data_IF_256726345722
#
_entry.id   IF_256726345722
#
_cell.length_a   1.000
_cell.length_b   1.000
_cell.length_c   1.000
_cell.angle_alpha   90.00
_cell.angle_beta   90.00
_cell.angle_gamma   90.00
#
_symmetry.space_group_name_H-M   'P 1'
#
loop_
_entity.id
_entity.type
_entity.pdbx_description
1 polymer ?
#
# COMPACT_ATOMS: atom_id res chain seq x y z
N UNK A 1 -3.59 12.18 -83.84
CA UNK A 1 -4.21 12.52 -82.83
C UNK A 1 -5.24 13.79 -84.03
N UNK A 2 -6.27 13.51 -84.59
CA UNK A 2 -7.44 14.63 -84.93
C UNK A 2 -8.40 15.06 -84.06
N UNK A 3 -8.28 16.00 -84.41
CA UNK A 3 -9.21 17.39 -83.03
C UNK A 3 -10.53 16.32 -83.04
N UNK A 4 -10.72 16.27 -81.74
CA UNK A 4 -12.04 15.32 -81.72
C UNK A 4 -13.14 16.79 -81.30
N UNK A 5 -14.25 16.78 -82.73
CA UNK A 5 -15.28 17.72 -82.55
C UNK A 5 -15.74 17.71 -81.02
N UNK A 6 -16.35 19.12 -80.84
CA UNK A 6 -16.64 19.72 -79.98
C UNK A 6 -18.15 18.85 -79.28
N UNK A 7 -17.78 18.13 -77.96
CA UNK A 7 -18.57 16.86 -77.79
C UNK A 7 -20.18 16.72 -77.64
N UNK A 8 -20.53 18.13 -77.99
CA UNK A 8 -22.36 18.12 -77.91
C UNK A 8 -23.05 18.87 -78.63
N UNK A 9 -23.67 17.94 -79.89
CA UNK A 9 -24.28 18.53 -81.37
C UNK A 9 -25.49 17.97 -80.05
N UNK A 10 -26.08 18.88 -79.09
CA UNK A 10 -27.69 18.71 -78.77
C UNK A 10 -28.78 18.01 -79.64
N UNK A 11 -29.22 17.17 -79.37
CA UNK A 11 -30.13 16.66 -80.55
C UNK A 11 -31.87 16.99 -79.80
N UNK A 12 -32.85 17.30 -80.27
CA UNK A 12 -33.98 17.80 -80.39
C UNK A 12 -34.77 16.07 -80.37
N UNK A 13 -35.75 15.63 -79.95
CA UNK A 13 -36.83 14.68 -79.77
C UNK A 13 -37.28 14.67 -81.11
N UNK A 14 -36.73 13.82 -82.06
CA UNK A 14 -37.04 13.97 -83.77
C UNK A 14 -35.78 13.99 -84.47
N UNK A 15 -34.98 14.60 -84.33
CA UNK A 15 -33.84 14.23 -85.40
C UNK A 15 -33.31 13.01 -85.54
N UNK A 16 -33.17 12.46 -86.83
CA UNK A 16 -32.31 11.17 -87.25
C UNK A 16 -31.29 11.12 -86.52
N UNK A 17 -30.81 9.86 -85.93
CA UNK A 17 -29.43 9.51 -85.03
C UNK A 17 -28.96 9.48 -86.41
N UNK A 18 -27.33 9.66 -86.64
CA UNK A 18 -26.52 9.10 -87.55
C UNK A 18 -25.96 7.43 -86.96
N UNK A 19 -25.69 6.83 -87.96
CA UNK A 19 -25.12 5.61 -87.57
C UNK A 19 -23.54 5.72 -86.88
N UNK A 20 -22.81 6.54 -87.16
CA UNK A 20 -21.63 6.93 -86.17
C UNK A 20 -21.67 7.45 -84.57
N UNK A 21 -23.06 8.45 -84.88
CA UNK A 21 -23.21 9.16 -83.49
C UNK A 21 -23.68 8.59 -82.57
N UNK A 22 -24.26 7.08 -83.29
CA UNK A 22 -25.38 5.90 -82.50
C UNK A 22 -23.98 4.94 -81.78
N UNK A 23 -23.13 4.56 -82.71
CA UNK A 23 -21.85 3.71 -82.20
C UNK A 23 -21.20 4.86 -80.91
N UNK A 24 -21.01 6.08 -81.35
CA UNK A 24 -20.03 6.64 -80.41
C UNK A 24 -20.77 6.72 -79.11
N UNK A 25 -22.11 7.01 -78.71
CA UNK A 25 -23.06 6.73 -77.62
C UNK A 25 -22.73 5.49 -76.95
N UNK A 26 -22.61 4.28 -77.44
CA UNK A 26 -22.81 2.83 -76.78
C UNK A 26 -21.13 2.82 -76.67
N UNK A 27 -20.49 3.22 -77.05
CA UNK A 27 -18.98 3.25 -76.95
C UNK A 27 -18.84 4.02 -75.55
N UNK A 28 -19.47 4.98 -75.11
CA UNK A 28 -18.98 6.03 -74.35
C UNK A 28 -19.77 5.22 -72.94
N UNK A 29 -21.35 4.81 -73.32
CA UNK A 29 -21.87 4.31 -72.39
C UNK A 29 -21.13 3.40 -72.01
N UNK A 30 -20.41 2.28 -72.60
CA UNK A 30 -19.68 1.16 -71.70
C UNK A 30 -18.83 1.56 -71.65
N UNK A 31 -17.70 2.50 -71.58
CA UNK A 31 -16.54 2.89 -70.93
C UNK A 31 -17.00 3.45 -69.71
N UNK A 32 -18.19 4.59 -69.22
CA UNK A 32 -19.05 4.97 -68.26
C UNK A 32 -19.32 4.08 -67.25
N UNK A 33 -19.71 2.78 -67.08
CA UNK A 33 -20.19 1.55 -67.17
C UNK A 33 -19.07 0.55 -66.72
N UNK A 34 -17.87 0.81 -67.73
CA UNK A 34 -16.34 0.38 -66.83
C UNK A 34 -15.63 0.91 -66.05
N UNK A 35 -16.02 1.79 -66.03
CA UNK A 35 -14.76 3.03 -64.89
C UNK A 35 -15.82 3.69 -63.64
N UNK A 36 -17.16 3.28 -63.76
CA UNK A 36 -18.19 3.38 -63.10
C UNK A 36 -17.75 2.51 -61.56
N UNK A 37 -17.09 2.94 -60.32
CA UNK A 37 -17.06 2.63 -59.28
C UNK A 37 -18.13 3.03 -57.99
N UNK A 38 -18.69 2.34 -57.53
CA UNK A 38 -19.21 2.60 -56.01
C UNK A 38 -18.98 2.81 -54.99
N UNK A 39 -17.75 3.48 -54.79
CA UNK A 39 -16.98 3.97 -54.12
C UNK A 39 -17.38 4.93 -53.22
N UNK A 40 -18.07 6.28 -53.31
CA UNK A 40 -18.93 7.05 -52.66
C UNK A 40 -18.42 8.28 -52.15
N UNK A 41 -16.49 8.07 -52.37
CA UNK A 41 -15.72 8.94 -52.00
C UNK A 41 -15.83 10.53 -52.36
N UNK A 42 -15.67 10.71 -53.18
CA UNK A 42 -15.78 11.95 -53.62
C UNK A 42 -16.34 12.10 -55.03
N UNK A 43 -17.16 11.46 -56.01
CA UNK A 43 -17.94 11.32 -57.24
C UNK A 43 -19.23 11.13 -57.01
N UNK A 44 -20.24 11.79 -56.54
CA UNK A 44 -21.52 11.65 -55.65
C UNK A 44 -22.08 12.46 -54.91
N UNK A 45 -23.38 12.85 -54.76
CA UNK A 45 -23.98 13.33 -53.53
C UNK A 45 -24.21 12.31 -52.47
N UNK A 46 -23.90 12.10 -51.42
CA UNK A 46 -23.82 10.77 -50.11
C UNK A 46 -25.45 10.70 -50.46
N UNK A 47 -25.84 9.77 -50.57
CA UNK A 47 -27.20 9.27 -49.94
C UNK A 47 -28.09 9.27 -48.77
N UNK A 48 -28.38 10.62 -48.86
CA UNK A 48 -29.24 10.56 -47.20
C UNK A 48 -29.57 9.10 -47.09
N UNK A 49 -29.61 8.82 -45.27
CA UNK A 49 -30.17 7.98 -44.64
C UNK A 49 -31.25 7.78 -45.34
N UNK A 50 -32.56 8.41 -45.01
CA UNK A 50 -33.80 8.45 -45.72
C UNK A 50 -33.97 7.50 -46.38
N UNK A 51 -33.18 8.07 -47.93
CA UNK A 51 -33.13 6.91 -49.13
C UNK A 51 -32.71 5.26 -49.29
N UNK A 52 -31.77 5.07 -47.67
CA UNK A 52 -31.44 3.39 -47.73
C UNK A 52 -31.94 2.89 -46.63
N UNK A 53 -32.83 3.51 -45.59
CA UNK A 53 -33.62 3.07 -44.38
C UNK A 53 -34.07 1.84 -45.17
N UNK A 54 -35.00 2.08 -45.96
CA UNK A 54 -35.63 0.61 -45.80
C UNK A 54 -34.75 -0.84 -46.29
N UNK A 55 -33.77 -0.79 -47.02
CA UNK A 55 -32.90 -1.52 -47.35
C UNK A 55 -31.63 -1.99 -46.60
N UNK A 56 -31.45 -0.64 -45.54
CA UNK A 56 -30.48 -0.93 -44.40
C UNK A 56 -30.67 -2.06 -43.57
N UNK A 57 -28.92 -2.81 -43.11
CA UNK A 57 -29.37 -4.18 -42.04
C UNK A 57 -29.30 -3.28 -41.06
N UNK A 58 -30.62 -3.81 -40.26
CA UNK A 58 -30.95 -3.06 -39.22
C UNK A 58 -30.88 -4.31 -38.24
N UNK A 59 -30.90 -4.32 -36.50
CA UNK A 59 -30.69 -5.29 -36.00
C UNK A 59 -31.64 -6.77 -36.26
N UNK A 60 -33.43 -6.28 -36.61
CA UNK A 60 -33.95 -7.48 -36.90
C UNK A 60 -33.36 -7.87 -37.95
N UNK A 61 -32.57 -7.27 -38.98
CA UNK A 61 -32.40 -8.86 -39.94
C UNK A 61 -30.74 -9.14 -39.92
N UNK A 62 -30.32 -8.97 -38.77
CA UNK A 62 -28.90 -10.09 -38.20
C UNK A 62 -29.67 -11.23 -37.66
N UNK A 63 -29.06 -12.27 -37.84
CA UNK A 63 -29.69 -13.68 -37.23
C UNK A 63 -28.64 -13.17 -35.44
N UNK A 64 -29.71 -13.84 -34.32
CA UNK A 64 -29.21 -13.74 -33.21
C UNK A 64 -28.03 -14.79 -32.93
N UNK A 65 -28.11 -15.67 -33.44
CA UNK A 65 -27.45 -16.70 -33.74
C UNK A 65 -25.73 -16.29 -34.72
N UNK A 66 -25.62 -15.48 -35.08
CA UNK A 66 -24.28 -14.98 -36.02
C UNK A 66 -23.66 -15.26 -35.46
N UNK A 67 -22.30 -15.67 -35.44
CA UNK A 67 -20.91 -14.90 -35.27
C UNK A 67 -20.21 -14.01 -35.82
N UNK A 68 -19.60 -12.80 -35.44
CA UNK A 68 -19.10 -11.87 -35.80
C UNK A 68 -17.36 -11.92 -35.71
N UNK A 69 -16.66 -11.97 -36.46
CA UNK A 69 -15.15 -11.93 -37.18
C UNK A 69 -14.45 -10.94 -37.78
N UNK A 70 -13.97 -10.52 -36.49
CA UNK A 70 -13.76 -8.31 -37.29
C UNK A 70 -12.07 -8.41 -36.76
N UNK A 71 -11.53 -7.90 -37.83
CA UNK A 71 -10.11 -7.75 -37.05
C UNK A 71 -9.52 -6.47 -36.32
N UNK A 72 -10.64 -5.64 -36.59
CA UNK A 72 -10.65 -4.04 -35.80
C UNK A 72 -12.12 -3.64 -35.53
N UNK A 73 -12.63 -3.28 -34.12
CA UNK A 73 -13.82 -2.80 -34.35
C UNK A 73 -13.37 -1.68 -33.38
N UNK A 74 -14.30 -0.21 -34.35
CA UNK A 74 -14.09 0.94 -33.96
C UNK A 74 -15.03 1.34 -33.28
N UNK A 75 -15.73 2.36 -32.20
CA UNK A 75 -16.77 2.43 -32.00
C UNK A 75 -16.92 4.04 -32.05
N UNK A 76 -17.49 5.33 -32.23
CA UNK A 76 -17.86 6.42 -32.04
C UNK A 76 -18.33 6.39 -30.69
N UNK A 77 -18.72 5.58 -29.97
CA UNK A 77 -19.30 5.99 -28.42
C UNK A 77 -19.10 4.68 -27.88
N UNK A 78 -19.90 4.68 -26.90
CA UNK A 78 -19.60 3.00 -25.88
C UNK A 78 -19.98 1.96 -26.14
N UNK A 79 -19.04 0.77 -26.19
CA UNK A 79 -19.83 -0.58 -26.62
C UNK A 79 -20.18 -1.27 -25.06
N UNK A 80 -21.69 -1.64 -25.16
CA UNK A 80 -22.23 -2.63 -24.03
C UNK A 80 -22.15 -4.14 -24.62
N UNK A 81 -22.03 -4.53 -23.63
CA UNK A 81 -21.74 -6.00 -23.54
C UNK A 81 -22.91 -6.27 -22.50
N UNK A 82 -23.69 -7.43 -23.12
CA UNK A 82 -24.85 -7.67 -21.71
C UNK A 82 -24.58 -8.72 -21.01
N UNK A 83 -23.82 -9.68 -21.80
CA UNK A 83 -23.01 -10.86 -21.38
C UNK A 83 -21.58 -10.50 -20.66
N UNK A 84 -20.78 -11.98 -20.93
CA UNK A 84 -19.32 -11.90 -20.43
C UNK A 84 -18.51 -11.39 -21.43
N UNK A 85 -17.69 -10.36 -21.25
CA UNK A 85 -16.61 -9.87 -22.06
C UNK A 85 -15.20 -10.63 -21.88
N UNK A 86 -15.00 -11.77 -22.87
CA UNK A 86 -13.47 -12.53 -22.58
C UNK A 86 -12.69 -12.20 -23.39
N UNK A 87 -11.75 -11.63 -23.02
CA UNK A 87 -10.31 -10.45 -23.59
C UNK A 87 -9.30 -11.93 -23.48
N UNK A 88 -8.75 -12.28 -24.86
CA UNK A 88 -7.68 -13.36 -24.85
C UNK A 88 -5.84 -12.25 -24.80
N UNK A 89 -6.23 -10.86 -25.06
CA UNK A 89 -4.84 -10.25 -25.21
C UNK A 89 -4.84 -9.50 -23.74
N UNK A 90 -4.52 -8.09 -23.73
CA UNK A 90 -4.62 -7.26 -22.66
C UNK A 90 -5.21 -6.19 -22.95
N UNK A 91 -6.52 -6.04 -21.52
CA UNK A 91 -7.22 -4.61 -21.64
C UNK A 91 -6.66 -3.25 -21.66
N UNK A 92 -6.95 -2.72 -22.19
CA UNK A 92 -5.91 -1.70 -22.16
C UNK A 92 -6.80 0.19 -22.01
N UNK A 93 -7.65 0.33 -20.67
CA UNK A 93 -8.28 0.90 -20.22
C UNK A 93 -7.67 2.55 -20.41
N UNK A 94 -8.04 3.17 -20.56
CA UNK A 94 -7.76 5.32 -20.59
C UNK A 94 -7.39 4.74 -19.05
N UNK A 95 -7.79 4.46 -18.34
CA UNK A 95 -7.73 5.54 -16.82
C UNK A 95 -7.45 3.97 -15.65
N UNK A 96 -6.70 4.38 -14.94
CA UNK A 96 -6.20 3.49 -14.13
C UNK A 96 -7.06 2.65 -12.95
N UNK A 97 -8.34 3.70 -12.60
CA UNK A 97 -9.40 3.30 -12.16
C UNK A 97 -10.49 1.92 -12.41
N UNK A 98 -9.97 1.38 -14.06
CA UNK A 98 -10.45 0.20 -14.02
C UNK A 98 -9.90 -1.01 -13.62
N UNK A 99 -9.22 -0.62 -12.91
CA UNK A 99 -7.78 -1.97 -12.16
C UNK A 99 -9.13 -2.73 -11.78
N UNK A 100 -9.02 -4.16 -12.28
CA UNK A 100 -9.39 -5.56 -12.16
C UNK A 100 -9.12 -5.71 -10.29
N UNK A 101 -9.63 -5.03 -9.49
CA UNK A 101 -9.64 -5.47 -8.27
C UNK A 101 -10.68 -6.19 -8.33
N UNK A 102 -10.36 -7.56 -7.42
CA UNK A 102 -11.74 -8.57 -7.16
C UNK A 102 -12.27 -7.37 -6.16
N UNK A 103 -13.54 -7.85 -6.02
CA UNK A 103 -14.28 -7.43 -4.04
C UNK A 103 -13.60 -7.80 -3.07
N UNK A 104 -13.37 -7.41 -2.35
CA UNK A 104 -12.71 -7.56 -1.04
C UNK A 104 -11.22 -7.37 -1.36
N UNK A 105 -10.82 -7.04 -2.57
CA UNK A 105 -9.40 -6.20 -2.78
C UNK A 105 -9.31 -4.88 -1.72
N UNK A 106 -7.92 -5.04 -0.98
CA UNK A 106 -7.39 -4.08 -0.52
C UNK A 106 -5.73 -3.32 -1.09
N UNK A 107 -6.12 -2.03 -1.21
CA UNK A 107 -5.75 -1.28 -1.68
C UNK A 107 -4.42 -0.52 -1.04
N UNK A 108 -3.78 0.39 -1.15
CA UNK A 108 -3.39 1.77 -0.88
C UNK A 108 -3.42 3.06 -0.89
N UNK A 109 -4.28 4.01 -0.66
CA UNK A 109 -4.56 4.82 -1.33
C UNK A 109 -4.16 6.76 -0.47
N UNK A 110 -3.93 7.31 -1.52
CA UNK A 110 -3.37 8.70 -1.19
C UNK A 110 -4.89 9.63 -1.25
N UNK A 111 -5.53 9.49 -1.77
CA UNK A 111 -6.56 10.71 -1.33
C UNK A 111 -7.31 10.64 -0.40
N UNK A 112 -8.53 11.97 -0.16
CA UNK A 112 -8.73 12.18 0.66
C UNK A 112 -10.37 11.07 0.87
N UNK A 113 -10.55 10.79 -0.05
CA UNK A 113 -11.75 10.04 -0.26
C UNK A 113 -11.96 8.98 -0.55
N UNK A 114 -12.28 7.47 -0.73
CA UNK A 114 -12.59 6.91 -1.08
C UNK A 114 -13.56 6.90 -2.35
N UNK A 115 -12.62 6.22 -3.74
CA UNK A 115 -13.91 6.39 -5.01
C UNK A 115 -15.01 5.53 -4.78
N UNK A 116 -15.91 5.87 -6.06
CA UNK A 116 -17.28 5.06 -6.31
C UNK A 116 -16.85 3.97 -5.68
N UNK A 117 -17.51 3.09 -5.61
CA UNK A 117 -17.41 1.41 -5.20
C UNK A 117 -16.10 0.99 -4.32
N UNK A 118 -15.74 1.95 -3.49
CA UNK A 118 -14.00 1.28 -2.39
C UNK A 118 -15.04 1.87 -1.11
N UNK A 119 -14.51 1.25 0.21
CA UNK A 119 -14.72 1.37 0.89
C UNK A 119 -12.97 1.74 2.11
N UNK A 120 -13.35 2.87 2.96
CA UNK A 120 -12.27 2.83 3.56
C UNK A 120 -12.26 1.20 4.82
N UNK A 121 -10.47 0.73 5.29
CA UNK A 121 -10.75 -0.47 5.71
C UNK A 121 -10.93 0.37 7.47
N UNK A 122 -12.10 0.37 7.78
CA UNK A 122 -12.38 1.45 9.08
C UNK A 122 -13.37 0.48 10.04
N UNK A 123 -13.79 -1.32 9.22
CA UNK A 123 -14.84 -2.42 10.27
C UNK A 123 -15.65 -1.96 9.91
N UNK A 124 -16.20 -0.53 9.33
CA UNK A 124 -17.54 -0.07 8.49
C UNK A 124 -17.85 -0.73 7.19
N UNK A 125 -19.43 -1.65 6.77
CA UNK A 125 -19.58 -1.66 5.26
C UNK A 125 -18.73 -3.74 4.69
N UNK A 126 -18.31 -4.49 6.42
CA UNK A 126 -17.94 -5.48 6.28
C UNK A 126 -16.36 -5.35 5.51
N UNK A 127 -15.98 -4.36 6.05
CA UNK A 127 -14.13 -4.15 5.82
C UNK A 127 -13.64 -4.61 7.02
N UNK A 128 -12.13 -4.55 7.16
CA UNK A 128 -11.24 -4.90 8.04
C UNK A 128 -11.04 -3.45 8.33
N UNK A 129 -10.56 -2.94 10.29
CA UNK A 129 -10.83 -2.04 10.35
C UNK A 129 -8.68 -2.00 10.33
N UNK A 130 -7.99 -1.47 9.52
CA UNK A 130 -6.83 -1.30 8.99
C UNK A 130 -6.05 -0.01 9.92
N UNK A 131 -7.14 0.95 10.48
CA UNK A 131 -6.33 2.06 10.84
C UNK A 131 -5.30 2.06 12.44
N UNK A 132 -4.17 2.58 11.62
CA UNK A 132 -2.68 2.36 12.50
C UNK A 132 -2.04 1.35 12.44
N UNK A 133 -2.55 0.38 11.78
CA UNK A 133 -2.17 -1.28 12.09
C UNK A 133 -1.12 -1.01 10.60
N UNK A 134 0.01 -2.36 10.75
CA UNK A 134 1.05 -2.98 9.92
C UNK A 134 0.00 -4.26 9.64
N UNK A 135 0.22 -4.77 8.27
CA UNK A 135 -0.60 -5.58 7.87
C UNK A 135 0.71 -6.57 7.75
N UNK A 136 0.06 -8.24 8.09
CA UNK A 136 0.96 -9.13 8.29
C UNK A 136 0.53 -10.12 7.25
N UNK A 137 1.16 -10.90 6.52
CA UNK A 137 0.60 -12.01 5.77
C UNK A 137 -0.22 -13.20 7.10
N UNK A 138 -0.80 -13.40 6.72
CA UNK A 138 -1.68 -14.59 7.75
C UNK A 138 -1.17 -16.10 6.97
N UNK A 139 -0.83 -17.28 7.55
CA UNK A 139 -0.57 -18.52 7.03
C UNK A 139 0.15 -18.82 8.48
N UNK A 140 1.21 -20.22 7.57
CA UNK A 140 2.23 -20.84 8.35
C UNK A 140 3.55 -21.09 7.17
N UNK A 141 4.22 -21.26 8.13
CA UNK A 141 5.71 -21.95 7.25
C UNK A 141 6.79 -22.55 8.10
N UNK A 142 7.36 -22.97 7.89
CA UNK A 142 8.55 -23.56 8.43
C UNK A 142 9.17 -22.76 9.61
N UNK A 143 9.44 -22.38 10.91
CA UNK A 143 10.06 -22.06 11.59
C UNK A 143 9.11 -20.41 12.16
N UNK A 144 7.95 -20.33 11.16
CA UNK A 144 7.39 -19.20 11.80
C UNK A 144 6.26 -19.18 12.40
N UNK A 145 5.73 -18.32 13.36
CA UNK A 145 4.65 -18.66 13.64
C UNK A 145 3.24 -18.43 12.68
N UNK A 146 2.11 -19.55 13.30
CA UNK A 146 1.17 -19.68 12.01
C UNK A 146 0.29 -18.18 12.80
N UNK A 147 -0.48 -17.62 11.96
CA UNK A 147 -1.42 -16.31 11.72
C UNK A 147 -2.40 -16.53 11.37
N UNK A 148 -3.66 -16.23 12.21
CA UNK A 148 -4.40 -16.47 11.46
C UNK A 148 -5.56 -14.89 10.90
N UNK A 149 -6.03 -15.38 9.78
CA UNK A 149 -6.74 -13.83 9.30
C UNK A 149 -8.01 -13.41 9.77
N UNK A 150 -7.18 -11.80 10.56
CA UNK A 150 -8.15 -10.98 11.42
C UNK A 150 -7.24 -10.91 12.75
N UNK A 151 -6.20 -11.53 12.98
CA UNK A 151 -5.41 -11.57 14.09
C UNK A 151 -4.68 -10.76 14.40
N UNK A 152 -4.96 -9.76 15.48
CA UNK A 152 -4.32 -8.67 16.04
C UNK A 152 -3.23 -8.62 16.84
N UNK A 153 -2.48 -7.78 16.57
CA UNK A 153 -1.14 -7.75 18.03
C UNK A 153 -0.18 -6.45 17.44
N UNK A 154 0.73 -6.95 18.19
CA UNK A 154 1.83 -5.81 18.32
C UNK A 154 1.79 -4.83 19.56
N UNK A 155 2.37 -3.56 19.69
CA UNK A 155 2.05 -2.20 20.54
C UNK A 155 3.36 -1.38 19.89
N UNK A 156 2.81 -0.26 19.98
CA UNK A 156 3.35 1.12 19.50
C UNK A 156 4.17 1.32 20.72
N UNK A 157 4.19 1.27 21.61
CA UNK A 157 5.36 1.56 23.14
C UNK A 157 5.46 0.20 23.77
N UNK A 158 6.61 -0.10 24.01
CA UNK A 158 7.10 -1.41 24.93
C UNK A 158 7.98 -0.91 26.48
N UNK A 159 7.18 -1.68 27.36
CA UNK A 159 8.06 -1.28 28.54
C UNK A 159 8.86 -2.36 28.86
N UNK A 160 10.08 -1.98 29.22
CA UNK A 160 10.94 -3.44 29.52
C UNK A 160 10.18 -4.04 30.71
N UNK A 161 10.56 -5.45 30.49
CA UNK A 161 10.30 -6.20 32.00
C UNK A 161 11.34 -6.90 32.43
N UNK A 162 10.98 -7.08 33.62
CA UNK A 162 12.59 -7.87 34.44
C UNK A 162 13.23 -9.03 33.96
N UNK A 163 12.07 -9.85 32.94
CA UNK A 163 12.65 -10.65 32.26
C UNK A 163 12.93 -10.47 30.81
N UNK A 164 13.26 -9.29 30.19
CA UNK A 164 13.50 -8.93 29.29
C UNK A 164 15.31 -8.10 29.58
N UNK A 165 15.40 -8.41 31.25
CA UNK A 165 16.87 -7.69 31.21
C UNK A 165 17.36 -8.80 31.34
N UNK A 166 19.08 -8.21 30.69
CA UNK A 166 20.37 -9.50 31.25
C UNK A 166 20.33 -9.76 32.38
N UNK A 167 21.10 -10.51 32.97
CA UNK A 167 21.61 -10.71 33.95
C UNK A 167 22.32 -9.28 34.35
N UNK A 168 22.66 -8.88 35.40
CA UNK A 168 23.73 -8.00 35.85
C UNK A 168 23.37 -8.06 37.43
N UNK A 169 24.50 -7.50 37.42
CA UNK A 169 25.37 -7.14 39.25
C UNK A 169 25.68 -6.05 39.85
N UNK A 170 25.10 -5.52 41.22
CA UNK A 170 26.14 -4.03 41.54
C UNK A 170 26.89 -4.76 42.44
N UNK A 171 28.13 -4.19 42.61
CA UNK A 171 29.10 -4.12 43.42
C UNK A 171 28.98 -3.10 44.50
N UNK A 172 29.04 -3.25 45.95
CA UNK A 172 29.59 -2.22 46.65
C UNK A 172 30.96 -2.23 46.97
N UNK A 173 31.91 -1.04 47.00
CA UNK A 173 32.91 -1.11 47.53
C UNK A 173 33.52 -0.54 48.61
N UNK A 174 33.93 -1.47 49.70
CA UNK A 174 34.17 -0.45 50.99
C UNK A 174 35.97 -0.49 51.29
N UNK A 175 36.53 0.43 51.12
CA UNK A 175 38.22 -0.04 50.76
C UNK A 175 38.36 0.20 52.70
N UNK A 176 37.67 0.03 53.54
CA UNK A 176 37.65 -0.05 55.21
C UNK A 176 37.64 1.23 55.03
N UNK A 177 36.89 1.24 56.74
CA UNK A 177 37.28 2.24 57.57
C UNK A 177 37.55 2.16 58.80
N UNK A 178 38.24 2.70 59.55
CA UNK A 178 38.50 2.95 60.76
C UNK A 178 37.96 3.57 62.32
N UNK A 179 37.81 3.24 63.17
CA UNK A 179 36.88 4.47 64.64
C UNK A 179 38.47 4.97 64.86
N UNK A 180 38.38 6.42 64.98
CA UNK A 180 39.69 6.51 66.28
C UNK A 180 39.13 6.80 67.51
N UNK A 181 39.70 5.83 68.64
CA UNK A 181 39.55 5.75 69.84
C UNK A 181 40.51 6.79 70.31
N UNK A 182 40.30 7.87 71.09
CA UNK A 182 40.66 8.34 72.31
C UNK A 182 40.71 8.14 73.63
N UNK A 183 41.54 7.73 74.26
CA UNK A 183 41.69 7.51 76.09
C UNK A 183 42.66 8.57 76.71
N UNK A 184 42.18 9.23 77.30
CA UNK A 184 42.92 9.83 78.04
C UNK A 184 43.53 8.91 79.05
N UNK A 185 45.02 8.95 79.06
CA UNK A 185 45.59 8.03 80.17
C UNK A 185 45.55 9.20 81.58
N UNK A 186 44.68 8.54 82.52
CA UNK A 186 44.69 9.26 83.82
C UNK A 186 46.80 9.20 84.42
N UNK A 187 47.18 10.28 84.38
CA UNK A 187 48.81 10.47 85.11
C UNK A 187 48.64 9.15 85.81
N UNK A 188 49.52 8.24 86.27
CA UNK A 188 49.72 7.69 87.30
C UNK A 188 49.57 8.10 88.67
N UNK A 189 48.49 8.15 89.15
CA UNK A 189 48.31 8.02 90.96
C UNK A 189 48.09 7.36 91.21
N UNK A 190 48.40 6.68 92.61
CA UNK A 190 48.08 5.81 93.52
C UNK A 190 47.00 5.00 93.15
N UNK A 191 47.05 3.31 92.90
CA UNK A 191 46.44 2.26 92.90
C UNK A 191 45.28 2.35 93.76
N UNK A 192 44.03 2.95 93.31
CA UNK A 192 43.01 3.01 94.27
C UNK A 192 42.02 1.67 94.12
N UNK A 193 42.07 0.63 93.49
CA UNK A 193 41.62 -0.91 93.33
C UNK A 193 40.09 -0.28 92.69
N UNK A 194 39.54 0.63 92.75
CA UNK A 194 37.92 0.49 92.12
C UNK A 194 37.75 0.07 90.99
N UNK A 195 38.57 0.43 89.71
CA UNK A 195 38.34 0.40 88.19
C UNK A 195 39.13 -0.86 87.94
N UNK A 196 37.72 -1.62 86.92
CA UNK A 196 38.41 -2.24 86.18
C UNK A 196 39.10 -2.06 84.96
N UNK A 197 38.46 -0.81 84.58
CA UNK A 197 38.74 -0.37 83.48
C UNK A 197 40.05 0.47 82.99
N UNK A 198 40.83 0.50 83.61
CA UNK A 198 41.92 1.67 83.76
C UNK A 198 43.48 0.97 83.13
N UNK A 199 43.70 1.93 82.00
CA UNK A 199 44.66 1.59 80.96
C UNK A 199 46.08 2.16 82.02
N UNK A 200 46.42 1.93 82.73
CA UNK A 200 47.44 2.41 83.73
C UNK A 200 48.83 2.14 83.40
N UNK A 201 49.87 2.58 82.95
CA UNK A 201 51.78 2.22 82.71
C UNK A 201 52.15 1.12 83.57
N UNK A 202 50.85 0.77 84.42
CA UNK A 202 52.08 0.36 85.93
C UNK A 202 51.79 -1.34 85.94
N UNK A 203 50.51 -1.90 85.47
CA UNK A 203 50.93 -3.31 85.25
C UNK A 203 51.86 -4.15 84.38
N UNK A 204 52.34 -4.99 85.24
CA UNK A 204 53.18 -5.96 84.54
C UNK A 204 52.48 -7.15 84.44
N UNK A 205 51.21 -6.96 84.39
CA UNK A 205 50.62 -8.31 84.34
C UNK A 205 50.01 -8.47 82.51
N UNK A 206 49.63 -9.72 82.31
CA UNK A 206 49.35 -10.46 80.66
C UNK A 206 48.50 -9.46 80.31
N UNK A 207 48.21 -9.34 79.17
CA UNK A 207 47.52 -8.24 78.37
C UNK A 207 45.83 -8.33 78.69
N UNK A 208 45.05 -7.40 79.14
CA UNK A 208 43.60 -7.98 79.74
C UNK A 208 43.23 -7.35 78.61
N UNK A 209 42.87 -8.39 77.03
CA UNK A 209 42.10 -8.11 76.43
C UNK A 209 40.55 -6.87 76.86
N UNK A 210 40.49 -5.43 76.59
CA UNK A 210 39.50 -4.85 76.77
C UNK A 210 38.36 -5.13 75.37
N UNK A 211 37.81 -5.35 75.42
CA UNK A 211 36.59 -5.64 74.33
C UNK A 211 35.49 -3.95 74.61
N UNK A 212 35.55 -3.06 73.86
CA UNK A 212 34.69 -1.84 74.17
C UNK A 212 34.22 -1.92 73.02
N UNK A 213 32.70 -2.32 73.36
CA UNK A 213 31.37 -2.54 72.26
C UNK A 213 31.75 -0.64 71.50
N UNK A 214 31.74 -0.59 70.25
CA UNK A 214 31.46 0.43 69.65
C UNK A 214 29.63 0.36 69.26
N UNK A 215 29.11 1.66 69.26
CA UNK A 215 28.00 1.62 68.61
C UNK A 215 27.70 1.25 67.43
N UNK A 216 26.59 0.51 67.18
CA UNK A 216 26.40 0.24 66.26
C UNK A 216 26.23 1.74 65.07
N UNK A 217 26.47 1.78 64.30
CA UNK A 217 26.15 2.90 63.18
C UNK A 217 26.46 2.47 61.55
N UNK A 218 25.69 2.38 60.76
CA UNK A 218 25.32 1.93 59.47
C UNK A 218 26.24 2.87 58.73
N UNK A 219 27.10 2.05 57.95
CA UNK A 219 28.26 2.82 56.86
C UNK A 219 27.32 3.88 55.88
N UNK A 220 26.15 4.21 55.85
CA UNK A 220 25.51 5.36 54.67
C UNK A 220 25.19 4.03 53.37
N UNK A 221 25.87 3.38 53.18
CA UNK A 221 26.28 2.91 51.64
C UNK A 221 24.77 2.47 51.43
N UNK A 222 24.22 2.68 50.02
CA UNK A 222 23.32 2.30 49.62
C UNK A 222 23.07 2.28 48.09
N UNK A 223 22.67 1.18 47.61
CA UNK A 223 22.42 1.22 46.08
C UNK A 223 21.01 1.29 45.58
N UNK A 224 20.54 2.26 44.82
CA UNK A 224 19.54 2.52 44.40
C UNK A 224 18.97 2.23 43.61
N UNK A 225 17.62 2.03 42.85
CA UNK A 225 17.01 1.71 42.27
C UNK A 225 17.51 2.49 40.42
N UNK A 226 17.68 2.11 39.63
CA UNK A 226 18.22 2.93 38.74
C UNK A 226 17.24 3.11 37.09
N UNK A 227 16.75 3.85 36.66
CA UNK A 227 15.23 4.00 35.32
C UNK A 227 14.06 4.42 35.68
N UNK A 228 13.20 4.88 35.27
CA UNK A 228 12.05 5.40 35.41
C UNK A 228 10.74 4.38 34.88
N UNK A 229 11.09 2.87 34.30
CA UNK A 229 10.50 2.26 33.55
C UNK A 229 9.78 2.33 32.01
N UNK A 230 9.90 3.94 31.82
CA UNK A 230 8.98 4.23 30.73
C UNK A 230 8.85 4.14 29.37
N UNK A 231 7.62 3.28 28.95
CA UNK A 231 8.17 2.52 27.69
C UNK A 231 8.82 3.58 26.64
N UNK A 232 9.53 3.09 25.74
CA UNK A 232 10.16 3.11 24.63
C UNK A 232 9.25 3.00 23.29
N UNK A 233 9.85 3.81 22.12
CA UNK A 233 8.84 3.54 20.95
C UNK A 233 9.24 2.32 20.24
N UNK A 234 8.09 1.67 19.70
CA UNK A 234 8.74 0.33 19.08
C UNK A 234 7.90 0.42 17.40
N UNK A 235 7.60 1.70 17.00
CA UNK A 235 7.63 2.03 15.12
C UNK A 235 8.29 2.32 14.70
N UNK A 236 8.68 1.66 13.41
CA UNK A 236 10.13 1.84 12.78
C UNK A 236 9.25 3.46 12.08
N UNK A 237 10.25 4.65 11.12
CA UNK A 237 9.82 5.12 10.55
C UNK A 237 9.04 4.83 9.59
N UNK A 238 7.52 5.77 9.50
CA UNK A 238 6.90 5.46 8.87
C UNK A 238 5.66 6.75 8.16
N UNK A 239 5.20 6.31 6.99
CA UNK A 239 4.76 7.28 6.17
C UNK A 239 3.16 7.14 5.81
N UNK A 240 2.23 7.58 6.94
CA UNK A 240 0.51 7.66 6.36
C UNK A 240 -0.45 7.60 5.22
N UNK A 241 -0.61 6.39 4.53
CA UNK A 241 -1.78 6.43 3.88
C UNK A 241 -3.06 5.24 4.43
N UNK A 242 -3.82 5.62 3.77
CA UNK A 242 -5.11 5.33 4.08
C UNK A 242 -5.14 3.59 3.19
N UNK A 243 -5.71 2.37 4.25
CA UNK A 243 -6.22 1.24 3.34
C UNK A 243 -7.99 1.59 2.98
N UNK A 244 -8.06 1.05 1.34
CA UNK A 244 -9.05 1.03 1.06
C UNK A 244 -9.32 -0.40 0.21
N UNK A 245 -10.82 -0.77 0.43
CA UNK A 245 -11.45 -2.27 -0.15
C UNK A 245 -12.18 -2.04 -1.49
N UNK A 246 -12.03 -2.85 -2.19
CA UNK A 246 -13.14 -3.05 -3.13
C UNK A 246 -14.52 -3.60 -2.80
N UNK A 247 -15.73 -2.71 -2.80
CA UNK A 247 -17.02 -3.34 -2.84
C UNK A 247 -17.41 -3.72 -3.27
#
# INVERSE_FOLDING_TARGET
MADRPDAYVRKEPGDPIRSGDWNELQIRAREELLNHRHTGKNQGVPIARAGIEPNAIDGSRIDPTAEVTVNTLTTGGDATVSGDLRVKGKLLPDNAEDFMVPKGGIILWSGNAPPPGWALCDGSNGTPDLRGRFVLGAGSGSGLTRRNKGEIGGVERHGLKIDEMPSHNHAVYDPGHYHNWSASRQMAGTDDNNNSTEFSRGDRGPIHGVSINTDSRGAGISIQAAGGGAAHENMPPFYVLAYIMKL
#
